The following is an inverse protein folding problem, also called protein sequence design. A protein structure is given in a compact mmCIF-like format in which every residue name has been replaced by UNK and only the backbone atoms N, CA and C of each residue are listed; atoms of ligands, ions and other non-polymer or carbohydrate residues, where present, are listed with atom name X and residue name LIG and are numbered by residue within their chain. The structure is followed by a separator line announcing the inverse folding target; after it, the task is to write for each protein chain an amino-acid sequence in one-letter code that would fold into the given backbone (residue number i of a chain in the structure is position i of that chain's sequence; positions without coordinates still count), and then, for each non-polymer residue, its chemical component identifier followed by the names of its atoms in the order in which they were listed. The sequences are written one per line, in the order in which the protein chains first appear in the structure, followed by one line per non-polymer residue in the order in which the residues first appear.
data_IF_940590144507
#
_entry.id   IF_940590144507
#
_cell.length_a   1.000
_cell.length_b   1.000
_cell.length_c   1.000
_cell.angle_alpha   90.00
_cell.angle_beta   90.00
_cell.angle_gamma   90.00
#
_symmetry.space_group_name_H-M   'P 1'
#
loop_
_entity.id
_entity.type
_entity.pdbx_description
1 polymer ?
#
# COMPACT_ATOMS: atom_id res chain seq x y z
N UNK A 1 -39.10 -80.47 38.96
CA UNK A 1 -39.40 -81.19 37.49
C UNK A 1 -40.06 -79.82 36.35
N UNK A 2 -38.49 -79.40 35.83
CA UNK A 2 -38.71 -78.33 35.09
C UNK A 2 -39.93 -78.01 34.17
N UNK A 3 -40.24 -76.97 33.99
CA UNK A 3 -42.06 -76.69 33.21
C UNK A 3 -40.90 -76.12 31.84
N UNK A 4 -41.46 -76.42 30.92
CA UNK A 4 -41.13 -76.03 29.39
C UNK A 4 -42.18 -75.49 29.29
N UNK A 5 -42.40 -74.45 29.11
CA UNK A 5 -43.69 -73.27 28.40
C UNK A 5 -43.33 -73.46 27.19
N UNK A 6 -44.17 -73.87 26.33
CA UNK A 6 -44.02 -73.69 24.53
C UNK A 6 -44.49 -71.95 24.59
N UNK A 7 -43.06 -71.38 23.12
CA UNK A 7 -43.16 -70.13 23.28
C UNK A 7 -44.02 -70.08 21.43
N UNK A 8 -45.10 -69.47 21.26
CA UNK A 8 -45.96 -69.32 19.98
C UNK A 8 -44.55 -68.55 18.91
N UNK A 9 -45.01 -69.51 17.55
CA UNK A 9 -44.14 -69.05 16.72
C UNK A 9 -44.03 -67.44 16.63
N UNK A 10 -45.11 -66.25 16.72
CA UNK A 10 -44.88 -65.42 16.22
C UNK A 10 -44.30 -64.64 17.16
N UNK A 11 -43.55 -64.72 18.51
CA UNK A 11 -42.29 -64.32 18.99
C UNK A 11 -41.11 -64.27 18.34
N UNK A 12 -41.01 -64.90 17.51
CA UNK A 12 -39.64 -65.46 16.24
C UNK A 12 -39.60 -63.97 15.41
N UNK A 13 -40.72 -63.84 15.27
CA UNK A 13 -41.07 -62.91 13.65
C UNK A 13 -40.85 -61.57 14.59
N UNK A 14 -40.97 -61.42 15.49
CA UNK A 14 -40.96 -60.01 16.78
C UNK A 14 -39.78 -59.46 16.91
N UNK A 15 -39.18 -60.71 17.52
CA UNK A 15 -37.70 -60.99 17.88
C UNK A 15 -36.43 -60.69 16.53
N UNK A 16 -36.98 -61.17 15.28
CA UNK A 16 -35.93 -60.46 14.02
C UNK A 16 -36.18 -59.06 13.73
N UNK A 17 -37.80 -58.53 13.93
CA UNK A 17 -37.87 -57.40 13.44
C UNK A 17 -36.93 -56.56 14.50
N UNK A 18 -37.01 -56.78 15.90
CA UNK A 18 -36.72 -56.04 16.64
C UNK A 18 -35.11 -56.20 16.30
N UNK A 19 -34.79 -57.12 15.94
CA UNK A 19 -32.78 -57.52 15.93
C UNK A 19 -32.58 -56.56 14.45
N UNK A 20 -33.38 -56.86 13.42
CA UNK A 20 -33.28 -55.72 12.43
C UNK A 20 -33.33 -54.03 12.85
N UNK A 21 -34.10 -53.46 13.03
CA UNK A 21 -34.35 -52.34 13.69
C UNK A 21 -33.33 -51.90 15.27
N UNK A 22 -32.74 -53.06 15.62
CA UNK A 22 -31.38 -52.44 16.31
C UNK A 22 -30.45 -52.62 16.03
N UNK A 23 -30.05 -53.08 15.03
CA UNK A 23 -29.00 -53.26 13.76
C UNK A 23 -29.12 -52.05 12.95
N UNK A 24 -30.23 -51.51 12.71
CA UNK A 24 -29.95 -50.41 11.76
C UNK A 24 -30.14 -49.32 12.51
N UNK A 25 -30.60 -49.14 14.07
CA UNK A 25 -29.69 -48.11 14.58
C UNK A 25 -28.55 -47.79 14.98
N UNK A 26 -28.16 -49.26 15.17
CA UNK A 26 -26.83 -49.55 15.37
C UNK A 26 -25.51 -48.66 14.57
N UNK A 27 -26.56 -49.13 13.55
CA UNK A 27 -25.20 -48.63 11.73
C UNK A 27 -25.49 -47.49 11.48
N UNK A 28 -26.81 -46.73 12.02
CA UNK A 28 -26.53 -45.52 12.28
C UNK A 28 -25.86 -44.70 12.80
N UNK A 29 -25.66 -45.28 14.10
CA UNK A 29 -25.21 -44.38 14.87
C UNK A 29 -23.60 -44.75 14.61
N UNK A 30 -22.75 -45.91 14.56
CA UNK A 30 -21.37 -46.33 13.82
C UNK A 30 -21.37 -45.51 12.43
N UNK A 31 -22.35 -44.99 11.39
CA UNK A 31 -21.47 -44.51 10.67
C UNK A 31 -21.72 -42.82 10.79
N UNK A 32 -22.55 -42.34 11.60
CA UNK A 32 -22.59 -41.02 12.26
C UNK A 32 -21.19 -40.57 12.82
N UNK A 33 -20.99 -41.87 14.04
CA UNK A 33 -19.69 -41.74 14.19
C UNK A 33 -18.23 -41.66 13.52
N UNK A 34 -18.20 -42.27 12.22
CA UNK A 34 -17.15 -42.53 11.43
C UNK A 34 -16.91 -41.24 10.57
N UNK A 35 -18.21 -40.90 10.23
CA UNK A 35 -18.59 -39.69 9.68
C UNK A 35 -18.19 -38.22 10.65
N UNK A 36 -18.44 -37.95 12.17
CA UNK A 36 -17.78 -37.09 12.48
C UNK A 36 -16.51 -37.19 12.87
N UNK A 37 -15.87 -38.40 13.06
CA UNK A 37 -14.69 -38.69 13.57
C UNK A 37 -13.50 -38.05 12.11
N UNK A 38 -13.95 -38.26 10.89
CA UNK A 38 -13.72 -38.15 9.56
C UNK A 38 -13.31 -36.89 9.76
N UNK A 39 -14.73 -36.64 9.76
CA UNK A 39 -14.77 -34.41 9.55
C UNK A 39 -13.53 -33.65 10.94
N UNK A 40 -13.73 -34.02 11.74
CA UNK A 40 -12.91 -33.97 12.34
C UNK A 40 -11.66 -33.87 12.33
N UNK A 41 -10.86 -35.28 11.85
CA UNK A 41 -9.50 -35.26 11.26
C UNK A 41 -9.30 -34.20 10.25
N UNK A 42 -10.15 -34.02 9.48
CA UNK A 42 -10.44 -33.37 8.07
C UNK A 42 -10.19 -31.90 8.08
N UNK A 43 -10.78 -31.54 9.37
CA UNK A 43 -10.85 -30.28 9.88
C UNK A 43 -9.77 -29.88 10.55
N UNK A 44 -9.19 -30.76 11.30
CA UNK A 44 -7.67 -30.39 11.99
C UNK A 44 -6.62 -30.04 11.00
N UNK A 45 -6.71 -31.20 10.14
CA UNK A 45 -5.73 -31.00 8.63
C UNK A 45 -5.60 -29.70 8.08
N UNK A 46 -6.64 -29.22 7.77
CA UNK A 46 -7.55 -28.15 7.37
C UNK A 46 -6.74 -26.72 8.04
N UNK A 47 -7.11 -26.38 9.47
CA UNK A 47 -6.69 -25.97 10.21
C UNK A 47 -5.40 -25.69 10.76
N UNK A 48 -4.24 -26.17 10.42
CA UNK A 48 -2.81 -26.93 10.46
C UNK A 48 -2.57 -26.03 9.33
N UNK A 49 -2.60 -26.52 8.51
CA UNK A 49 -2.01 -26.30 6.73
C UNK A 49 -2.48 -24.51 7.26
N UNK A 50 -3.77 -23.84 7.41
CA UNK A 50 -3.90 -22.59 7.97
C UNK A 50 -2.72 -21.81 8.51
N UNK A 51 -2.60 -22.50 9.66
CA UNK A 51 -1.39 -22.18 10.82
C UNK A 51 -0.11 -22.13 10.12
N UNK A 52 0.32 -23.11 9.45
CA UNK A 52 1.50 -23.44 8.92
C UNK A 52 1.74 -22.53 7.70
N UNK A 53 0.78 -22.20 6.77
CA UNK A 53 1.12 -21.06 5.95
C UNK A 53 1.21 -19.77 6.13
N UNK A 54 0.25 -19.17 7.64
CA UNK A 54 0.95 -18.15 8.03
C UNK A 54 2.21 -18.10 8.92
N UNK A 55 2.31 -18.90 9.29
CA UNK A 55 4.12 -19.33 9.59
C UNK A 55 4.88 -19.19 8.51
N UNK A 56 4.44 -19.76 7.51
CA UNK A 56 4.86 -19.40 6.00
C UNK A 56 5.70 -17.87 6.28
N UNK A 57 4.07 -17.51 6.02
CA UNK A 57 4.26 -16.03 5.43
C UNK A 57 4.93 -15.32 6.26
N UNK A 58 4.85 -15.44 7.48
CA UNK A 58 5.62 -14.74 8.96
C UNK A 58 7.09 -14.88 8.55
N UNK A 59 7.53 -15.85 8.40
CA UNK A 59 9.09 -16.42 7.96
C UNK A 59 9.38 -15.47 6.78
N UNK A 60 9.08 -15.13 6.10
CA UNK A 60 9.19 -14.41 5.05
C UNK A 60 9.69 -12.99 5.28
N UNK A 61 9.03 -12.24 6.52
CA UNK A 61 8.84 -11.37 6.42
C UNK A 61 10.60 -10.26 6.72
N UNK A 62 11.04 -11.28 6.93
CA UNK A 62 12.84 -10.54 7.21
C UNK A 62 13.23 -10.81 5.85
N UNK A 63 13.12 -11.36 4.38
CA UNK A 63 13.41 -11.40 3.73
C UNK A 63 12.47 -9.89 3.00
N UNK A 64 14.38 -9.15 1.90
CA UNK A 64 13.40 -7.30 2.01
C UNK A 64 12.85 -7.62 0.29
N UNK A 65 13.94 -8.55 -0.59
CA UNK A 65 13.84 -8.84 -1.87
C UNK A 65 12.76 -9.37 -2.58
N UNK A 66 12.31 -9.16 -3.73
CA UNK A 66 11.06 -9.39 -4.43
C UNK A 66 12.29 -10.46 -4.91
N UNK A 67 11.97 -12.29 -5.32
CA UNK A 67 12.24 -12.90 -5.94
C UNK A 67 11.77 -13.09 -7.45
N UNK A 68 10.60 -12.92 -7.66
CA UNK A 68 9.74 -12.83 -8.78
C UNK A 68 9.63 -14.08 -9.24
N UNK A 69 10.41 -15.56 -8.53
CA UNK A 69 10.25 -17.05 -9.02
C UNK A 69 9.30 -17.40 -7.49
N UNK A 70 8.65 -18.77 -8.20
CA UNK A 70 8.40 -19.75 -7.01
C UNK A 70 9.41 -20.32 -6.82
N UNK A 71 9.23 -19.79 -5.56
CA UNK A 71 10.00 -21.13 -4.09
C UNK A 71 9.19 -21.90 -3.35
N UNK A 72 9.28 -23.22 -4.00
CA UNK A 72 9.24 -24.11 -3.32
C UNK A 72 9.92 -24.88 -2.79
N UNK A 73 9.51 -25.72 -1.23
CA UNK A 73 9.77 -26.69 -0.36
C UNK A 73 9.12 -27.83 -0.34
N UNK A 74 9.64 -29.21 -0.47
CA UNK A 74 9.15 -30.41 -0.07
C UNK A 74 9.62 -31.24 1.34
N UNK A 75 8.60 -31.09 2.21
CA UNK A 75 9.07 -31.72 3.88
C UNK A 75 8.38 -32.84 3.85
N UNK A 76 8.71 -34.17 3.68
CA UNK A 76 7.61 -35.02 3.48
C UNK A 76 6.76 -34.92 2.89
N UNK A 77 4.88 -34.82 3.10
CA UNK A 77 3.76 -34.77 2.59
C UNK A 77 3.24 -33.65 2.35
N UNK A 78 4.28 -32.76 2.48
CA UNK A 78 4.08 -31.44 2.80
C UNK A 78 4.41 -30.39 1.66
N UNK A 79 3.87 -29.86 0.72
CA UNK A 79 4.54 -29.23 -0.09
C UNK A 79 4.76 -27.57 0.29
N UNK A 80 5.74 -26.81 0.67
CA UNK A 80 5.49 -25.48 0.89
C UNK A 80 6.02 -24.37 -0.21
N UNK A 81 4.55 -23.60 -0.84
CA UNK A 81 5.12 -22.57 -1.69
C UNK A 81 5.00 -20.98 -1.43
N UNK A 82 5.89 -20.53 -1.64
CA UNK A 82 5.73 -19.13 -1.77
C UNK A 82 6.87 -18.09 -2.58
N UNK A 83 5.93 -17.16 -2.89
CA UNK A 83 5.95 -16.02 -3.72
C UNK A 83 6.49 -14.97 -2.97
N UNK A 84 7.11 -13.94 -3.62
CA UNK A 84 7.12 -12.12 -3.57
C UNK A 84 7.69 -11.54 -4.51
N UNK A 85 6.68 -10.50 -4.75
CA UNK A 85 6.43 -9.49 -5.90
C UNK A 85 6.29 -8.52 -5.92
N UNK A 86 6.84 -7.40 -6.10
CA UNK A 86 5.82 -5.78 -6.22
C UNK A 86 4.54 -5.64 -6.59
N UNK A 87 3.75 -5.34 -6.04
CA UNK A 87 2.30 -4.79 -6.39
C UNK A 87 2.51 -3.24 -5.99
N UNK A 88 2.34 -2.25 -7.05
CA UNK A 88 2.81 -0.89 -6.19
C UNK A 88 3.86 -0.44 -5.81
N UNK A 89 3.15 -0.18 -4.97
CA UNK A 89 4.15 0.64 -3.45
C UNK A 89 4.66 -0.36 -2.14
N UNK A 90 3.75 -1.48 -2.66
CA UNK A 90 3.97 -2.95 -1.53
C UNK A 90 4.17 -4.14 -2.04
N UNK A 91 4.74 -4.98 -1.53
CA UNK A 91 5.71 -6.14 -1.50
C UNK A 91 3.98 -6.94 -1.46
N UNK A 92 3.88 -7.52 -2.31
CA UNK A 92 3.15 -8.69 -2.41
C UNK A 92 3.47 -10.02 -1.79
N UNK A 93 2.93 -10.37 -0.73
CA UNK A 93 3.41 -11.89 -0.36
C UNK A 93 2.50 -13.03 -0.66
N UNK A 94 2.25 -14.51 -1.28
CA UNK A 94 1.96 -15.36 -1.42
C UNK A 94 2.64 -16.41 -0.63
N UNK A 95 1.82 -17.13 0.06
CA UNK A 95 2.27 -18.41 1.14
C UNK A 95 1.22 -19.25 0.80
N UNK A 96 1.33 -20.77 0.52
CA UNK A 96 0.97 -21.89 0.49
C UNK A 96 1.13 -22.90 0.98
N UNK A 97 0.39 -23.94 1.72
CA UNK A 97 0.57 -25.14 2.09
C UNK A 97 -0.03 -26.09 1.75
N UNK A 98 0.42 -27.24 0.98
CA UNK A 98 -0.47 -28.44 -0.15
C UNK A 98 -0.09 -29.61 1.43
N UNK A 99 -1.14 -30.11 2.02
CA UNK A 99 -0.92 -31.68 2.43
C UNK A 99 -2.13 -32.55 2.19
N UNK A 100 -1.77 -33.80 1.92
CA UNK A 100 -2.34 -34.77 1.56
C UNK A 100 -3.74 -34.05 -0.11
N UNK A 101 -3.49 -33.59 -0.75
CA UNK A 101 -3.93 -32.87 -1.94
C UNK A 101 -4.89 -31.80 -1.30
N UNK A 102 -5.06 -31.21 0.12
CA UNK A 102 -5.65 -30.23 0.38
C UNK A 102 -4.74 -28.71 0.43
N UNK A 103 -4.83 -27.86 -0.30
CA UNK A 103 -3.65 -26.76 -0.78
C UNK A 103 -4.72 -25.52 0.80
N UNK A 104 -4.19 -25.10 1.36
CA UNK A 104 -4.33 -23.59 2.33
C UNK A 104 -3.41 -22.37 1.82
N UNK A 105 -4.18 -21.28 1.84
CA UNK A 105 -2.93 -20.32 0.94
C UNK A 105 -3.26 -18.93 1.80
N UNK A 106 -2.83 -18.09 1.70
CA UNK A 106 -2.49 -16.70 2.48
C UNK A 106 -1.51 -16.01 1.72
N UNK A 107 -2.44 -14.58 1.09
CA UNK A 107 -1.88 -13.20 0.66
C UNK A 107 -2.00 -11.96 1.33
N UNK A 108 -0.96 -11.50 1.02
CA UNK A 108 -0.82 -10.14 2.06
C UNK A 108 0.29 -9.11 1.31
N UNK A 109 -0.39 -7.63 1.37
CA UNK A 109 0.54 -6.80 1.47
C UNK A 109 1.63 -6.51 2.86
N UNK A 110 2.97 -5.81 2.20
CA UNK A 110 3.79 -6.13 3.19
C UNK A 110 4.70 -4.63 3.33
N UNK A 111 4.96 -4.19 4.30
CA UNK A 111 5.99 -3.28 3.62
C UNK A 111 6.40 -2.93 4.72
N UNK A 112 7.52 -1.91 5.23
CA UNK A 112 8.80 -1.71 5.98
C UNK A 112 8.50 -1.22 7.38
N UNK A 113 8.74 -2.00 8.14
CA UNK A 113 7.94 -1.80 9.97
C UNK A 113 8.48 -0.59 10.28
N UNK A 114 7.89 0.12 10.84
CA UNK A 114 8.50 1.48 12.02
C UNK A 114 9.19 1.12 13.46
N UNK A 115 10.31 1.50 13.40
CA UNK A 115 11.16 1.76 14.46
C UNK A 115 11.20 2.49 15.22
N UNK A 116 11.75 2.76 16.41
CA UNK A 116 12.29 4.21 17.21
C UNK A 116 13.11 5.26 16.48
N UNK A 117 13.80 4.57 15.33
CA UNK A 117 14.54 5.39 14.82
C UNK A 117 14.08 6.17 13.75
N UNK A 118 12.61 5.79 13.16
CA UNK A 118 11.77 6.21 12.05
C UNK A 118 11.65 7.69 12.30
N UNK A 119 12.35 8.53 11.03
CA UNK A 119 11.84 10.09 11.49
C UNK A 119 10.41 10.31 11.31
N UNK A 120 9.98 11.62 12.00
CA UNK A 120 8.64 11.69 11.26
C UNK A 120 9.35 13.23 10.15
N UNK A 121 10.35 13.84 10.60
CA UNK A 121 10.82 14.14 9.67
C UNK A 121 12.42 14.06 8.91
N UNK A 122 12.70 13.90 7.46
CA UNK A 122 14.00 13.66 7.54
C UNK A 122 14.26 14.63 6.48
N UNK A 123 14.90 15.43 6.25
CA UNK A 123 15.36 17.04 5.79
C UNK A 123 17.18 16.69 5.33
N UNK A 124 17.19 16.30 4.19
CA UNK A 124 18.57 16.79 3.68
C UNK A 124 19.56 17.50 4.18
N UNK A 125 20.58 17.51 4.50
CA UNK A 125 21.48 18.47 4.77
C UNK A 125 22.14 19.17 3.34
N UNK A 126 21.52 20.26 3.53
CA UNK A 126 21.93 21.29 2.36
C UNK A 126 22.51 22.54 2.48
N UNK A 127 23.65 22.58 3.76
CA UNK A 127 24.14 23.67 4.43
C UNK A 127 23.61 24.19 4.62
N UNK A 128 22.03 23.95 5.52
CA UNK A 128 20.86 25.61 5.30
C UNK A 128 20.16 24.86 6.41
N UNK A 129 19.58 26.28 7.10
CA UNK A 129 18.73 25.95 8.28
C UNK A 129 17.17 25.29 7.47
N UNK A 130 16.22 24.76 8.29
CA UNK A 130 15.25 24.73 8.17
C UNK A 130 14.33 25.58 8.98
N UNK A 131 14.03 26.39 7.86
CA UNK A 131 12.54 28.27 8.50
C UNK A 131 11.52 27.52 8.85
N UNK A 132 11.13 27.50 10.24
CA UNK A 132 9.25 27.47 10.35
C UNK A 132 8.57 28.62 10.66
N UNK A 133 7.55 28.86 9.94
CA UNK A 133 6.91 30.36 9.87
C UNK A 133 5.40 29.66 9.97
N UNK A 134 4.73 30.83 10.81
CA UNK A 134 3.00 30.58 11.15
C UNK A 134 3.09 29.51 12.43
N UNK A 135 1.90 28.74 11.88
CA UNK A 135 0.83 27.68 12.59
C UNK A 135 2.12 26.10 12.55
N UNK A 136 3.12 26.04 12.29
CA UNK A 136 4.46 24.82 11.85
C UNK A 136 4.13 23.88 13.32
N UNK A 137 4.12 23.10 13.13
CA UNK A 137 4.69 22.13 14.33
C UNK A 137 5.47 21.07 13.45
N UNK A 138 6.74 20.47 14.49
CA UNK A 138 7.49 19.57 14.11
C UNK A 138 7.45 18.67 15.45
N UNK A 139 6.76 17.46 15.34
CA UNK A 139 6.82 16.33 16.48
C UNK A 139 7.76 14.97 15.99
N UNK A 140 8.39 14.45 17.09
CA UNK A 140 9.24 12.94 17.26
C UNK A 140 9.96 13.34 16.88
N UNK A 141 11.13 12.42 16.04
CA UNK A 141 12.32 12.16 15.19
C UNK A 141 12.49 13.57 14.09
N UNK A 142 13.27 14.56 14.64
CA UNK A 142 13.05 15.12 13.04
C UNK A 142 15.05 15.50 12.69
N UNK A 143 15.29 14.26 11.98
CA UNK A 143 16.42 14.73 11.31
C UNK A 143 16.67 16.05 10.48
N UNK A 144 17.37 16.73 10.91
CA UNK A 144 17.48 17.92 9.75
C UNK A 144 19.21 18.52 9.73
N UNK A 145 19.17 19.43 8.89
CA UNK A 145 20.38 19.91 8.59
C UNK A 145 21.56 20.19 9.89
N UNK A 146 22.43 20.22 10.05
CA UNK A 146 23.47 20.58 10.33
C UNK A 146 22.90 21.98 11.07
N UNK A 147 22.49 23.29 10.31
CA UNK A 147 22.24 24.59 10.80
C UNK A 147 20.95 24.43 11.56
N UNK A 148 20.61 23.33 11.78
CA UNK A 148 19.55 23.10 12.64
C UNK A 148 17.82 23.94 11.89
N UNK A 149 17.56 24.57 13.15
CA UNK A 149 15.89 25.22 12.76
C UNK A 149 15.62 26.20 13.43
N UNK A 150 15.39 26.98 12.52
CA UNK A 150 15.15 28.52 12.81
C UNK A 150 13.71 29.38 12.91
N UNK A 151 13.28 29.77 13.61
CA UNK A 151 12.03 30.91 13.45
C UNK A 151 12.30 31.80 12.00
N UNK A 152 10.84 32.08 11.67
CA UNK A 152 11.28 32.85 10.39
C UNK A 152 9.98 33.68 10.18
N UNK A 153 10.02 34.48 8.91
CA UNK A 153 8.53 35.60 8.87
C UNK A 153 8.68 35.03 7.42
N UNK A 154 7.45 35.77 7.26
CA UNK A 154 6.50 35.35 5.76
C UNK A 154 5.56 36.07 5.51
N UNK A 155 5.91 37.57 5.10
CA UNK A 155 4.57 38.22 4.85
C UNK A 155 3.88 38.88 5.87
N UNK A 156 4.77 39.46 7.28
CA UNK A 156 4.46 39.58 8.74
C UNK A 156 3.80 38.71 9.34
N UNK A 157 3.99 37.45 8.80
CA UNK A 157 3.41 36.10 9.40
C UNK A 157 4.85 35.50 10.46
N UNK A 158 4.76 35.28 11.84
CA UNK A 158 5.56 34.91 12.51
C UNK A 158 5.56 33.77 12.56
N UNK A 159 6.28 32.59 13.34
CA UNK A 159 6.69 31.69 13.63
C UNK A 159 5.27 31.73 15.05
N UNK A 160 4.46 31.19 15.07
CA UNK A 160 3.39 30.52 16.26
C UNK A 160 3.87 30.13 17.54
N UNK A 161 4.83 28.98 17.19
CA UNK A 161 4.94 27.76 18.51
C UNK A 161 6.13 28.32 19.22
N UNK A 162 6.17 27.72 20.54
CA UNK A 162 6.52 28.08 21.74
C UNK A 162 7.99 27.58 21.37
N UNK A 163 8.32 26.32 20.86
CA UNK A 163 9.55 25.86 20.35
C UNK A 163 9.70 25.63 19.37
N UNK A 164 10.88 25.39 18.18
CA UNK A 164 10.94 25.22 16.69
C UNK A 164 10.61 23.29 16.78
N UNK A 165 10.60 22.62 18.02
CA UNK A 165 10.79 21.30 17.14
C UNK A 165 10.12 21.25 18.72
N UNK A 166 9.15 19.71 19.18
CA UNK A 166 8.75 18.84 20.29
C UNK A 166 8.93 16.78 20.03
N UNK A 167 10.45 17.20 19.82
CA UNK A 167 10.95 15.69 20.31
C UNK A 167 12.39 15.90 20.22
N UNK A 168 13.18 14.84 19.63
CA UNK A 168 14.63 14.93 19.23
C UNK A 168 14.85 15.29 17.66
N UNK A 169 15.90 16.27 17.86
CA UNK A 169 16.69 16.53 16.76
C UNK A 169 17.65 16.26 16.80
N UNK A 170 17.96 15.39 15.13
CA UNK A 170 19.45 14.89 14.78
C UNK A 170 20.01 14.96 13.36
N UNK A 171 21.31 14.87 13.75
CA UNK A 171 21.47 15.47 12.52
C UNK A 171 21.15 14.47 11.22
N UNK A 172 20.86 14.94 9.48
CA UNK A 172 20.47 14.78 8.37
C UNK A 172 21.81 13.98 7.82
N UNK A 173 21.86 13.62 7.00
CA UNK A 173 22.87 13.20 5.85
C UNK A 173 22.25 14.09 4.47
N UNK A 174 23.60 14.20 4.10
CA UNK A 174 23.39 15.04 2.26
C UNK A 174 22.39 14.14 1.32
N UNK A 175 21.98 12.75 1.84
CA UNK A 175 21.57 11.98 1.04
C UNK A 175 20.00 11.79 1.82
N UNK A 176 19.21 11.99 0.49
CA UNK A 176 17.86 10.61 1.57
C UNK A 176 17.83 9.09 2.05
N UNK A 177 17.35 8.66 2.69
CA UNK A 177 17.41 7.46 3.18
C UNK A 177 16.86 6.32 1.60
N UNK A 178 17.80 5.69 1.52
CA UNK A 178 18.03 4.96 0.14
C UNK A 178 16.47 4.07 0.51
N UNK A 179 15.87 4.15 -0.97
CA UNK A 179 14.50 2.97 -1.30
C UNK A 179 15.35 1.68 -2.16
N UNK A 180 14.43 0.68 -2.02
CA UNK A 180 14.84 -0.85 -2.49
C UNK A 180 15.25 0.00 -4.08
N UNK A 181 16.05 -0.71 -4.54
CA UNK A 181 16.37 -0.47 -6.36
C UNK A 181 15.98 -1.33 -7.11
N UNK A 182 15.31 -2.46 -6.39
CA UNK A 182 15.01 -3.47 -6.85
C UNK A 182 13.14 -2.86 -7.25
N UNK A 183 12.71 -2.26 -6.37
CA UNK A 183 11.11 -1.46 -6.39
C UNK A 183 11.11 -0.12 -7.43
N UNK A 184 12.46 0.49 -7.89
CA UNK A 184 12.59 1.60 -8.55
C UNK A 184 13.16 1.13 -10.00
N UNK A 185 13.51 -0.07 -9.97
CA UNK A 185 13.66 -0.88 -11.09
C UNK A 185 11.86 -1.72 -11.78
N UNK A 186 10.89 -1.90 -10.79
CA UNK A 186 9.98 -2.62 -11.10
C UNK A 186 9.06 -1.30 -11.15
N UNK A 187 9.21 -0.52 -10.84
CA UNK A 187 8.64 1.03 -10.87
C UNK A 187 8.43 0.74 -12.54
N UNK A 188 9.68 1.53 -12.90
CA UNK A 188 10.17 1.35 -13.94
C UNK A 188 9.61 0.45 -15.56
N UNK A 189 9.53 -0.68 -14.84
CA UNK A 189 9.38 -1.28 -15.88
C UNK A 189 7.77 -1.44 -16.27
N UNK A 190 7.06 -1.43 -15.25
CA UNK A 190 5.54 -1.66 -14.94
C UNK A 190 5.08 -0.31 -16.22
N UNK A 191 5.70 0.93 -16.10
CA UNK A 191 5.52 1.88 -16.70
C UNK A 191 5.80 1.72 -18.37
N UNK A 192 6.50 0.77 -18.48
CA UNK A 192 7.30 0.25 -19.64
C UNK A 192 6.22 -0.73 -20.47
N UNK A 193 5.47 -1.32 -20.01
CA UNK A 193 4.58 -2.20 -20.07
C UNK A 193 5.06 -3.97 -19.53
N UNK A 194 5.86 -3.81 -18.68
CA UNK A 194 6.17 -5.51 -18.18
C UNK A 194 4.87 -6.04 -17.54
N UNK A 195 4.18 -5.84 -17.53
CA UNK A 195 3.04 -6.59 -17.03
C UNK A 195 2.03 -7.20 -17.99
N UNK A 196 1.74 -6.58 -19.54
CA UNK A 196 1.13 -6.96 -20.74
C UNK A 196 1.39 -8.21 -20.74
N UNK A 197 1.77 -9.30 -20.49
CA UNK A 197 2.62 -10.50 -21.10
C UNK A 197 1.90 -11.22 -20.22
N UNK A 198 1.86 -11.36 -18.90
CA UNK A 198 1.32 -12.28 -17.74
C UNK A 198 0.19 -11.68 -17.42
N UNK A 199 -0.65 -10.77 -17.86
CA UNK A 199 -2.26 -10.40 -17.37
C UNK A 199 -3.45 -10.93 -17.97
N UNK A 200 -4.68 -11.53 -17.59
CA UNK A 200 -5.90 -11.85 -18.64
C UNK A 200 -5.93 -10.40 -18.85
N UNK A 201 -6.23 -9.83 -20.47
CA UNK A 201 -6.54 -8.62 -20.79
C UNK A 201 -8.66 -8.92 -20.65
N UNK A 202 -9.11 -7.44 -20.16
CA UNK A 202 -9.81 -7.29 -20.54
C UNK A 202 -10.97 -5.80 -20.53
N UNK A 203 -11.83 -5.51 -20.59
CA UNK A 203 -12.61 -4.31 -21.49
C UNK A 203 -13.55 -3.83 -20.08
N UNK A 204 -13.36 -2.47 -20.34
CA UNK A 204 -14.46 -1.64 -19.00
C UNK A 204 -15.63 -2.19 -19.26
N UNK A 205 -15.88 -2.71 -17.37
CA UNK A 205 -17.80 -2.74 -17.19
C UNK A 205 -18.02 -1.89 -16.29
N UNK A 206 -19.17 -2.19 -16.09
CA UNK A 206 -20.01 -1.48 -14.79
C UNK A 206 -19.10 -2.33 -13.10
N UNK A 207 -19.04 -3.64 -13.14
CA UNK A 207 -18.54 -3.89 -11.97
C UNK A 207 -17.23 -5.43 -12.55
N UNK A 208 -16.32 -5.02 -12.00
CA UNK A 208 -15.16 -6.14 -11.89
C UNK A 208 -14.60 -6.13 -11.05
N UNK A 209 -14.58 -7.59 -10.24
CA UNK A 209 -14.29 -8.08 -9.31
C UNK A 209 -13.02 -9.55 -9.41
N UNK A 210 -11.80 -9.40 -8.85
CA UNK A 210 -10.81 -10.13 -9.07
C UNK A 210 -10.12 -10.19 -7.73
N UNK A 211 -10.74 -11.49 -6.86
CA UNK A 211 -9.83 -12.12 -6.12
C UNK A 211 -8.00 -12.01 -6.33
N UNK A 212 -7.30 -11.41 -5.37
CA UNK A 212 -5.25 -12.01 -5.20
C UNK A 212 -5.28 -13.34 -5.77
N UNK A 213 -6.14 -14.25 -4.86
CA UNK A 213 -5.60 -15.76 -5.76
C UNK A 213 -5.84 -16.25 -7.32
N UNK A 214 -6.11 -14.94 -8.06
CA UNK A 214 -6.55 -15.29 -9.64
C UNK A 214 -5.26 -14.87 -10.61
N UNK A 215 -5.14 -14.56 -11.39
CA UNK A 215 -3.90 -14.00 -12.22
C UNK A 215 -5.07 -12.69 -12.61
N UNK A 216 -3.29 -11.45 -12.38
CA UNK A 216 -4.50 -10.51 -12.53
C UNK A 216 -4.63 -9.91 -14.00
N UNK A 217 -5.99 -9.30 -13.54
CA UNK A 217 -6.52 -8.74 -14.74
C UNK A 217 -6.03 -7.42 -15.57
N UNK A 218 -5.87 -6.76 -16.46
CA UNK A 218 -5.44 -5.64 -17.36
C UNK A 218 -6.16 -5.78 -17.68
N UNK A 219 -6.82 -4.00 -18.09
CA UNK A 219 -7.69 -3.35 -18.76
C UNK A 219 -6.34 -2.25 -19.36
N UNK A 220 -6.14 -2.09 -20.97
CA UNK A 220 -5.25 -1.44 -21.16
C UNK A 220 -6.09 -0.99 -22.11
N UNK A 221 -5.99 0.84 -22.12
CA UNK A 221 -6.04 1.19 -23.13
C UNK A 221 -5.00 2.47 -23.90
N UNK A 222 -5.18 2.68 -25.25
CA UNK A 222 -4.20 3.75 -25.99
C UNK A 222 -4.62 4.89 -25.49
N UNK A 223 -6.06 5.32 -25.23
CA UNK A 223 -6.57 6.40 -25.35
C UNK A 223 -6.95 6.31 -23.73
N UNK A 224 -7.50 7.49 -23.46
CA UNK A 224 -7.79 8.16 -21.86
C UNK A 224 -8.88 7.11 -21.60
N UNK A 225 -8.57 6.54 -20.32
CA UNK A 225 -9.38 5.69 -19.33
C UNK A 225 -10.53 7.14 -18.80
N UNK A 226 -11.63 6.68 -18.54
CA UNK A 226 -13.00 7.81 -17.66
C UNK A 226 -13.28 6.51 -16.78
N UNK A 227 -13.22 6.57 -15.20
CA UNK A 227 -13.79 5.58 -14.57
C UNK A 227 -14.56 6.73 -13.70
N UNK A 228 -16.04 6.64 -13.74
CA UNK A 228 -17.20 7.65 -13.47
C UNK A 228 -18.25 6.95 -11.91
N UNK A 229 -18.21 5.82 -12.57
CA UNK A 229 -19.16 5.25 -11.58
C UNK A 229 -18.98 3.53 -11.26
N UNK A 230 -18.21 3.09 -12.49
CA UNK A 230 -17.69 2.00 -11.80
C UNK A 230 -17.17 1.16 -11.10
N UNK A 231 -17.34 0.02 -10.32
CA UNK A 231 -17.17 -0.76 -9.23
C UNK A 231 -15.98 -1.70 -9.43
N UNK A 232 -14.35 -1.06 -9.39
CA UNK A 232 -13.24 -2.34 -9.37
C UNK A 232 -12.71 -2.22 -8.55
N UNK A 233 -12.71 -3.75 -8.32
CA UNK A 233 -12.15 -4.73 -6.55
C UNK A 233 -10.92 -5.21 -7.02
N UNK A 234 -10.05 -5.50 -6.10
CA UNK A 234 -9.10 -6.28 -6.37
C UNK A 234 -7.65 -6.48 -6.84
N UNK A 235 -7.13 -7.55 -7.46
CA UNK A 235 -6.22 -7.83 -8.14
C UNK A 235 -6.23 -7.23 -9.99
N UNK A 236 -6.75 -5.96 -10.01
CA UNK A 236 -6.50 -5.58 -10.92
C UNK A 236 -5.47 -4.41 -11.73
N UNK A 237 -5.47 -3.89 -12.89
CA UNK A 237 -4.68 -3.18 -13.05
C UNK A 237 -5.01 -2.82 -14.59
N UNK A 238 -5.41 -1.47 -14.21
CA UNK A 238 -5.72 0.09 -15.64
C UNK A 238 -4.77 0.49 -15.94
N UNK A 239 -4.22 0.48 -16.94
CA UNK A 239 -3.26 0.87 -17.80
C UNK A 239 -3.70 1.94 -19.02
N UNK A 240 -3.33 3.16 -18.93
CA UNK A 240 -3.39 4.33 -20.07
C UNK A 240 -2.47 4.83 -20.44
N UNK A 241 -2.10 4.83 -21.86
CA UNK A 241 -0.59 5.45 -22.71
C UNK A 241 -0.80 7.17 -22.38
N UNK A 242 -2.28 7.61 -22.38
CA UNK A 242 -2.40 8.87 -22.52
C UNK A 242 -2.80 9.47 -20.59
N UNK A 243 -3.99 8.97 -20.26
CA UNK A 243 -4.39 9.61 -18.89
C UNK A 243 -5.39 8.80 -18.34
N UNK A 244 -5.65 8.69 -17.23
CA UNK A 244 -6.64 8.07 -16.13
C UNK A 244 -7.08 9.51 -15.50
N UNK A 245 -9.08 9.46 -15.63
CA UNK A 245 -9.61 10.14 -14.79
C UNK A 245 -10.87 9.57 -13.79
N UNK A 246 -10.62 9.49 -12.67
CA UNK A 246 -11.27 9.22 -11.46
C UNK A 246 -12.40 10.25 -11.17
N UNK A 247 -13.37 9.21 -11.35
CA UNK A 247 -14.71 10.37 -11.20
C UNK A 247 -14.85 10.26 -9.67
N UNK A 248 -15.77 11.03 -9.24
CA UNK A 248 -16.52 10.56 -7.77
C UNK A 248 -17.61 9.69 -7.68
N UNK A 249 -17.97 9.06 -8.20
CA UNK A 249 -18.77 8.10 -8.13
C UNK A 249 -17.96 6.73 -8.12
N UNK A 250 -16.71 7.04 -8.59
CA UNK A 250 -16.02 5.70 -9.20
C UNK A 250 -15.88 4.77 -7.85
N UNK A 251 -16.03 3.41 -7.43
CA UNK A 251 -15.91 2.78 -6.16
C UNK A 251 -14.80 1.93 -6.71
N UNK A 252 -13.22 2.06 -6.21
CA UNK A 252 -12.04 1.58 -6.46
C UNK A 252 -11.45 0.80 -4.97
N UNK A 253 -11.78 -0.43 -4.98
CA UNK A 253 -10.71 -0.82 -3.94
C UNK A 253 -9.44 -2.04 -4.25
N UNK A 254 -8.09 -1.94 -3.53
CA UNK A 254 -7.22 -2.72 -3.82
C UNK A 254 -6.79 -2.60 -5.54
N UNK A 255 -6.95 -1.59 -6.42
CA UNK A 255 -6.35 -1.99 -7.67
C UNK A 255 -5.39 -0.49 -7.85
N UNK A 256 -4.72 -0.96 -8.94
CA UNK A 256 -3.21 -0.38 -9.54
C UNK A 256 -3.79 0.55 -11.00
N UNK A 257 -3.55 1.79 -10.74
CA UNK A 257 -3.60 2.84 -11.84
C UNK A 257 -2.45 3.52 -12.78
N UNK A 258 -1.89 2.84 -13.81
CA UNK A 258 -0.86 3.64 -14.46
C UNK A 258 -1.00 4.51 -15.38
N UNK A 259 -0.58 5.51 -15.39
CA UNK A 259 -0.73 6.43 -16.78
C UNK A 259 0.29 7.99 -16.74
N UNK A 260 0.76 8.18 -17.84
CA UNK A 260 1.17 9.27 -18.02
C UNK A 260 0.58 10.81 -17.15
N UNK A 261 -0.35 10.67 -17.34
CA UNK A 261 -1.21 11.54 -16.41
C UNK A 261 -2.83 10.99 -15.25
N UNK A 262 -2.64 11.07 -13.96
CA UNK A 262 -3.52 10.62 -13.54
C UNK A 262 -4.25 12.03 -12.60
N UNK A 263 -5.72 12.08 -13.36
CA UNK A 263 -6.49 12.68 -12.59
C UNK A 263 -7.71 12.50 -11.33
N UNK A 264 -7.43 12.31 -10.36
CA UNK A 264 -8.72 11.62 -8.85
C UNK A 264 -9.62 13.11 -8.69
N UNK A 265 -10.62 13.26 -9.54
CA UNK A 265 -11.59 14.45 -9.62
C UNK A 265 -12.09 14.49 -7.50
N UNK A 266 -12.43 15.67 -7.52
CA UNK A 266 -12.93 15.99 -5.75
C UNK A 266 -13.73 14.76 -5.43
N UNK A 267 -13.97 15.20 -4.22
CA UNK A 267 -15.00 14.09 -3.20
C UNK A 267 -15.18 12.49 -3.64
N UNK A 268 -13.89 11.84 -4.59
CA UNK A 268 -13.17 10.99 -4.51
C UNK A 268 -12.99 9.85 -3.56
N UNK A 269 -13.33 8.64 -3.06
CA UNK A 269 -13.66 7.73 -1.84
C UNK A 269 -12.90 6.21 -2.30
N UNK A 270 -11.37 5.76 -2.02
CA UNK A 270 -11.40 4.27 -2.51
C UNK A 270 -10.28 4.12 -1.43
N UNK A 271 -9.92 2.91 -1.95
CA UNK A 271 -8.50 2.22 -1.77
C UNK A 271 -7.96 1.94 -2.97
N UNK A 272 -6.86 2.52 -3.35
CA UNK A 272 -6.02 2.04 -4.28
C UNK A 272 -4.67 2.93 -4.73
N UNK A 273 -3.81 2.41 -5.69
CA UNK A 273 -2.34 2.89 -6.16
C UNK A 273 -2.32 3.51 -7.29
N UNK A 274 -1.59 4.70 -7.11
CA UNK A 274 -1.56 5.42 -8.80
C UNK A 274 -0.37 5.38 -8.91
N UNK A 275 0.12 5.31 -10.30
CA UNK A 275 1.78 5.44 -11.14
C UNK A 275 1.82 6.35 -11.99
N UNK A 276 2.41 7.69 -11.31
CA UNK A 276 2.26 8.51 -12.91
C UNK A 276 3.67 8.71 -13.24
N UNK A 277 3.84 8.70 -14.65
CA UNK A 277 5.16 9.39 -14.89
C UNK A 277 5.45 11.20 -15.46
N UNK A 278 3.92 11.73 -15.91
CA UNK A 278 4.19 13.03 -16.05
C UNK A 278 3.72 14.10 -15.12
N UNK A 279 2.36 13.73 -14.19
CA UNK A 279 1.58 14.74 -13.51
C UNK A 279 0.73 13.62 -12.81
N UNK A 280 0.20 13.78 -11.77
CA UNK A 280 -0.74 13.31 -10.73
C UNK A 280 -1.19 14.35 -9.52
N UNK A 281 -2.51 14.56 -9.77
CA UNK A 281 -3.03 15.77 -9.26
C UNK A 281 -4.20 14.77 -8.18
N UNK A 282 -4.69 14.80 -7.03
CA UNK A 282 -5.63 14.73 -6.56
C UNK A 282 -6.48 15.77 -5.95
N UNK A 283 -7.45 15.77 -5.99
CA UNK A 283 -8.90 16.60 -5.92
C UNK A 283 -9.01 16.86 -4.41
N UNK A 284 -10.16 18.01 -4.37
CA UNK A 284 -10.51 18.44 -2.55
C UNK A 284 -11.22 17.25 -1.89
N UNK A 285 -11.01 17.39 -1.24
CA UNK A 285 -11.95 16.55 -0.45
C UNK A 285 -11.70 14.96 -0.21
N UNK A 286 -11.16 14.45 -1.33
CA UNK A 286 -11.15 13.30 -1.34
C UNK A 286 -10.50 12.40 -0.16
N UNK A 287 -10.77 10.85 -0.08
CA UNK A 287 -10.49 9.98 0.90
C UNK A 287 -10.23 8.91 0.24
N UNK A 288 -8.86 8.69 0.26
CA UNK A 288 -7.84 7.47 -0.15
C UNK A 288 -7.12 6.97 1.54
N UNK A 289 -8.28 5.68 1.56
CA UNK A 289 -7.92 4.51 2.45
C UNK A 289 -6.80 3.74 2.28
N UNK A 290 -6.07 3.25 3.69
CA UNK A 290 -5.00 2.52 3.53
C UNK A 290 -5.37 1.52 3.09
N UNK A 291 -4.25 0.73 2.37
CA UNK A 291 -2.77 1.46 2.05
C UNK A 291 -2.61 1.55 0.47
N UNK A 292 -3.31 2.88 0.39
CA UNK A 292 -3.29 3.76 -0.71
C UNK A 292 -2.39 3.96 -1.10
N UNK A 293 -1.69 4.81 -2.24
CA UNK A 293 -0.24 5.08 -3.13
C UNK A 293 -0.77 5.84 -4.15
N UNK A 294 0.41 6.91 -3.97
CA UNK A 294 0.48 7.84 -5.20
C UNK A 294 1.64 8.33 -5.53
N UNK A 295 1.82 7.54 -6.40
CA UNK A 295 3.42 7.79 -6.96
C UNK A 295 3.70 8.41 -8.46
N UNK A 296 4.76 9.85 -8.99
CA UNK A 296 5.00 9.88 -9.73
C UNK A 296 6.52 9.54 -9.66
N UNK A 297 6.58 9.03 -10.84
CA UNK A 297 8.09 9.10 -11.13
C UNK A 297 8.32 9.81 -12.37
N UNK A 298 9.26 10.89 -12.47
CA UNK A 298 9.22 11.94 -12.86
C UNK A 298 10.28 11.62 -14.20
N UNK A 299 9.44 11.38 -15.29
CA UNK A 299 10.54 11.30 -16.34
C UNK A 299 9.88 12.22 -17.92
N UNK A 300 10.13 13.43 -17.69
CA UNK A 300 9.73 14.85 -18.25
C UNK A 300 11.40 15.24 -18.72
N UNK A 301 11.60 15.13 -19.75
CA UNK A 301 13.12 15.60 -20.19
C UNK A 301 12.28 17.02 -20.05
N UNK A 302 13.77 17.77 -19.24
CA UNK A 302 13.54 19.81 -19.51
C UNK A 302 14.05 19.63 -20.72
N UNK A 303 13.74 20.29 -21.37
CA UNK A 303 13.87 21.13 -22.95
C UNK A 303 14.54 22.16 -22.50
N UNK A 304 15.67 21.99 -22.47
CA UNK A 304 16.96 23.98 -21.94
C UNK A 304 15.89 24.19 -23.03
N UNK A 305 14.86 25.28 -22.95
CA UNK A 305 14.28 26.79 -23.83
C UNK A 305 15.36 27.66 -23.41
N UNK A 306 16.51 28.13 -24.23
CA UNK A 306 17.27 29.39 -24.01
C UNK A 306 16.68 30.54 -24.12
N UNK A 307 15.39 30.32 -24.15
CA UNK A 307 14.63 31.72 -24.53
C UNK A 307 13.47 32.14 -23.48
N UNK A 308 13.45 32.57 -22.45
CA UNK A 308 12.33 33.19 -21.64
C UNK A 308 13.02 33.70 -20.12
N UNK A 309 13.36 34.38 -20.14
CA UNK A 309 12.77 35.05 -18.37
C UNK A 309 11.21 35.49 -18.26
N UNK A 310 10.75 34.71 -18.87
CA UNK A 310 9.18 34.34 -18.10
C UNK A 310 8.88 33.25 -16.73
N UNK A 311 8.42 34.35 -15.91
CA UNK A 311 8.26 33.95 -14.36
C UNK A 311 7.33 32.78 -15.13
N UNK A 312 8.27 31.36 -14.31
CA UNK A 312 7.89 30.15 -14.91
C UNK A 312 6.58 29.58 -13.87
N UNK A 313 5.29 29.79 -14.75
CA UNK A 313 4.23 29.35 -13.90
C UNK A 313 4.48 27.46 -13.83
N UNK A 314 5.28 26.99 -13.05
CA UNK A 314 5.89 25.86 -12.69
C UNK A 314 4.62 25.34 -11.81
N UNK A 315 3.53 24.71 -12.98
CA UNK A 315 2.59 23.93 -12.30
C UNK A 315 3.29 22.65 -11.40
N UNK A 316 2.98 22.71 -10.46
CA UNK A 316 3.75 21.51 -9.90
C UNK A 316 3.15 20.08 -10.84
N UNK A 317 4.30 19.39 -10.56
CA UNK A 317 3.42 17.62 -11.20
C UNK A 317 3.03 16.65 -10.38
N UNK A 318 3.14 17.06 -8.86
CA UNK A 318 1.92 16.72 -8.26
C UNK A 318 1.53 17.59 -7.51
N UNK A 319 0.48 17.55 -7.18
CA UNK A 319 -0.74 18.14 -6.41
C UNK A 319 -1.54 17.50 -5.55
N UNK A 320 -1.51 17.56 -4.30
CA UNK A 320 -3.06 17.04 -3.27
C UNK A 320 -3.59 18.26 -2.71
N UNK A 321 -5.31 18.27 -3.37
CA UNK A 321 -5.89 19.68 -3.00
C UNK A 321 -6.13 19.53 -1.34
N UNK A 322 -6.86 20.69 -1.08
CA UNK A 322 -7.52 20.84 0.36
C UNK A 322 -8.13 19.64 0.71
N UNK A 323 -8.57 19.38 1.93
CA UNK A 323 -9.19 18.73 2.52
C UNK A 323 -9.56 17.68 2.27
N UNK A 324 -8.28 16.77 1.45
CA UNK A 324 -8.20 15.26 1.10
C UNK A 324 -7.08 14.68 2.20
N UNK A 325 -8.05 13.70 2.41
CA UNK A 325 -7.05 12.62 3.28
C UNK A 325 -6.46 11.36 2.45
N UNK A 326 -5.04 11.29 2.44
CA UNK A 326 -4.23 10.05 2.14
C UNK A 326 -3.35 8.93 3.28
N UNK A 327 -4.08 8.10 3.37
CA UNK A 327 -3.77 6.97 3.95
C UNK A 327 -2.62 5.90 3.81
N UNK A 328 -1.25 6.05 3.53
CA UNK A 328 -0.42 5.22 2.94
C UNK A 328 0.49 5.99 2.39
N UNK A 329 1.08 6.33 1.62
CA UNK A 329 2.48 6.42 0.63
C UNK A 329 1.92 7.56 -0.48
N UNK A 330 3.05 8.90 -0.23
CA UNK A 330 2.96 9.81 -1.35
C UNK A 330 4.35 10.05 -1.98
N UNK A 331 4.42 9.46 -3.07
CA UNK A 331 6.18 9.17 -3.36
C UNK A 331 5.86 10.49 -5.15
N UNK A 332 7.84 11.23 -4.80
CA UNK A 332 7.77 12.04 -5.71
C UNK A 332 9.51 11.18 -5.90
N UNK A 333 9.37 10.59 -7.27
CA UNK A 333 11.09 10.33 -7.52
C UNK A 333 11.38 10.86 -8.57
N UNK A 334 12.77 11.56 -8.77
CA UNK A 334 13.27 12.69 -9.80
C UNK A 334 14.08 11.61 -10.70
N UNK A 335 13.72 11.93 -11.86
CA UNK A 335 14.46 11.16 -12.84
C UNK A 335 16.24 11.82 -12.86
N UNK A 336 17.23 11.16 -13.39
CA UNK A 336 18.86 10.90 -13.02
C UNK A 336 19.51 11.88 -14.10
N UNK A 337 18.35 12.19 -15.74
CA UNK A 337 19.06 12.84 -16.26
C UNK A 337 18.11 14.64 -16.04
N UNK A 338 17.35 14.66 -15.10
CA UNK A 338 16.85 16.33 -14.75
C UNK A 338 18.09 16.77 -13.74
N UNK A 339 18.26 18.36 -14.44
CA UNK A 339 19.03 19.44 -13.94
C UNK A 339 18.60 19.57 -12.47
N UNK A 340 18.69 20.18 -11.58
CA UNK A 340 18.41 20.74 -10.38
C UNK A 340 18.18 22.19 -10.54
N UNK A 341 16.39 22.18 -11.11
CA UNK A 341 15.80 23.68 -11.25
C UNK A 341 15.27 23.51 -9.17
N UNK A 342 15.87 24.85 -8.97
CA UNK A 342 15.95 25.23 -6.70
C UNK A 342 15.09 25.69 -6.81
N UNK A 343 14.12 25.65 -7.74
CA UNK A 343 12.75 26.92 -7.51
C UNK A 343 11.56 26.10 -7.63
N UNK A 344 11.54 25.01 -8.54
CA UNK A 344 10.23 24.65 -8.87
C UNK A 344 9.88 23.35 -8.07
N UNK A 345 8.22 24.15 -7.92
CA UNK A 345 7.86 22.86 -7.07
C UNK A 345 7.17 21.61 -7.50
N UNK A 346 7.78 20.62 -6.82
CA UNK A 346 7.79 19.20 -7.56
C UNK A 346 6.67 18.21 -6.67
N UNK A 347 5.95 18.80 -5.88
CA UNK A 347 4.78 18.20 -5.09
C UNK A 347 4.40 19.25 -4.27
N UNK A 348 3.01 19.16 -4.08
CA UNK A 348 2.48 20.14 -3.50
C UNK A 348 1.66 19.71 -2.53
N UNK A 349 0.84 20.30 -1.20
CA UNK A 349 0.33 20.00 -0.49
C UNK A 349 -0.73 20.71 0.45
N UNK A 350 -1.61 21.22 -0.24
CA UNK A 350 -2.77 22.09 0.49
C UNK A 350 -3.16 21.98 1.69
N UNK A 351 -3.79 23.49 1.95
CA UNK A 351 -3.98 23.55 3.27
C UNK A 351 -5.10 21.94 3.88
N UNK A 352 -5.48 22.28 5.16
CA UNK A 352 -6.03 21.17 5.84
C UNK A 352 -6.17 19.86 5.05
N UNK A 353 -5.44 19.61 3.81
CA UNK A 353 -4.94 18.01 3.21
C UNK A 353 -4.29 17.35 4.54
N UNK A 354 -4.34 16.07 5.01
CA UNK A 354 -3.58 14.98 5.54
C UNK A 354 -3.48 13.86 4.55
N UNK A 355 -2.02 13.14 5.26
CA UNK A 355 -1.48 12.16 5.24
C UNK A 355 -1.19 11.13 6.01
N UNK A 356 -1.91 10.66 6.00
CA UNK A 356 -1.29 9.28 7.66
C UNK A 356 -0.63 8.29 6.83
N UNK A 357 0.53 8.50 6.95
CA UNK A 357 1.83 7.66 6.27
C UNK A 357 2.95 8.21 6.04
N UNK A 358 3.56 7.95 4.92
CA UNK A 358 4.83 8.62 4.27
C UNK A 358 4.53 9.16 3.26
N UNK A 359 5.56 10.39 3.39
CA UNK A 359 5.87 11.33 2.24
C UNK A 359 7.23 10.76 1.91
N UNK A 360 7.52 10.63 0.51
CA UNK A 360 8.61 10.88 0.28
C UNK A 360 9.10 11.85 -1.14
N UNK A 361 9.86 12.43 -1.43
CA UNK A 361 9.91 13.48 -2.14
C UNK A 361 11.57 13.97 -2.43
N UNK A 362 11.89 13.30 -3.51
CA UNK A 362 13.08 13.78 -3.83
C UNK A 362 13.56 15.12 -4.65
N UNK A 363 12.45 15.76 -4.64
CA UNK A 363 12.36 17.10 -5.67
C UNK A 363 12.03 18.16 -4.48
N UNK A 364 11.69 19.31 -4.66
CA UNK A 364 10.84 20.56 -3.80
C UNK A 364 9.75 20.23 -2.93
N UNK A 365 9.18 19.93 -2.03
CA UNK A 365 8.20 19.80 -1.45
C UNK A 365 7.59 21.33 -0.81
N UNK A 366 6.52 21.70 -1.28
CA UNK A 366 5.24 22.58 -0.31
C UNK A 366 4.52 21.75 0.29
N UNK A 367 4.08 22.24 1.58
CA UNK A 367 3.32 21.73 2.62
C UNK A 367 2.63 23.09 3.41
N UNK A 368 1.62 23.07 3.16
CA UNK A 368 0.48 23.55 4.13
C UNK A 368 -0.28 22.59 4.66
N UNK A 369 -0.40 21.31 4.85
CA UNK A 369 -1.43 20.68 5.43
C UNK A 369 -0.51 19.72 6.70
N UNK A 370 -1.08 18.82 7.27
CA UNK A 370 -0.54 17.77 7.86
C UNK A 370 -0.06 15.93 7.62
N UNK A 371 0.84 16.00 7.87
CA UNK A 371 1.67 14.90 7.59
C UNK A 371 1.81 14.31 8.97
N UNK A 372 0.91 12.83 9.31
CA UNK A 372 0.90 12.35 10.30
C UNK A 372 1.65 10.79 9.84
N UNK A 373 3.00 10.58 10.42
CA UNK A 373 3.82 9.72 9.92
C UNK A 373 5.15 10.68 9.56
N UNK A 374 5.94 10.11 8.75
CA UNK A 374 6.77 10.15 8.15
C UNK A 374 7.06 11.16 6.94
N UNK A 375 8.02 12.04 6.97
CA UNK A 375 8.33 13.04 5.61
C UNK A 375 9.62 13.03 5.51
N UNK A 376 10.36 12.41 4.09
CA UNK A 376 11.47 12.28 3.85
C UNK A 376 11.43 13.51 2.88
N UNK A 377 12.00 14.28 2.53
CA UNK A 377 12.38 15.93 1.67
C UNK A 377 13.69 15.72 1.19
N UNK A 378 13.91 16.40 0.34
CA UNK A 378 15.18 16.59 0.03
C UNK A 378 15.54 18.28 0.04
N UNK A 379 14.17 19.03 0.06
CA UNK A 379 14.45 20.38 0.09
C UNK A 379 12.79 20.92 0.18
N UNK A 380 12.21 21.43 1.59
CA UNK A 380 11.31 22.11 2.42
C UNK A 380 11.19 23.48 0.76
N UNK A 381 9.87 23.46 0.48
CA UNK A 381 9.85 25.37 -0.07
C UNK A 381 8.57 25.70 0.41
N UNK A 382 8.47 27.29 0.49
CA UNK A 382 7.47 27.94 0.79
C UNK A 382 6.93 29.15 -0.35
N UNK A 383 5.66 28.94 -1.38
CA UNK A 383 4.95 29.99 -2.11
C UNK A 383 4.03 31.00 -1.49
N UNK A 384 4.20 31.96 -1.10
CA UNK A 384 3.76 32.75 -0.62
C UNK A 384 3.99 34.58 -1.24
N UNK A 385 2.80 35.04 -1.55
CA UNK A 385 2.59 36.62 -2.02
C UNK A 385 3.37 36.67 -3.45
N UNK A 386 3.34 35.71 -4.39
CA UNK A 386 4.12 35.80 -5.69
C UNK A 386 5.96 34.93 -5.45
N UNK A 387 6.46 35.31 -3.99
CA UNK A 387 7.57 34.75 -3.75
C UNK A 387 7.93 33.50 -3.11
N UNK A 388 8.88 32.59 -3.43
CA UNK A 388 9.65 31.31 -3.81
C UNK A 388 10.71 31.41 -1.89
N UNK A 389 10.37 31.21 -0.93
CA UNK A 389 11.14 30.92 -0.18
C UNK A 389 11.97 29.13 0.38
N UNK A 390 13.07 29.04 0.43
CA UNK A 390 13.63 28.07 0.12
C UNK A 390 14.01 27.54 1.70
N UNK A 391 13.75 26.19 1.70
CA UNK A 391 13.86 25.70 3.27
C UNK A 391 12.88 26.21 4.09
N UNK A 392 11.98 26.53 3.52
CA UNK A 392 10.76 27.37 4.51
C UNK A 392 9.52 26.31 4.84
N UNK A 393 8.94 25.87 5.63
CA UNK A 393 7.93 25.49 5.62
C UNK A 393 7.14 26.48 6.24
N UNK A 394 5.86 26.55 5.92
CA UNK A 394 4.42 27.55 6.34
C UNK A 394 3.34 27.06 6.62
N UNK A 395 2.98 26.93 8.29
CA UNK A 395 2.00 26.74 8.18
C UNK A 395 1.71 25.17 8.49
N UNK A 396 2.76 23.99 7.65
CA UNK A 396 2.52 22.50 7.60
C UNK A 396 2.84 22.44 9.07
N UNK A 397 2.20 20.92 9.53
CA UNK A 397 2.89 20.24 10.55
C UNK A 397 2.95 18.41 10.11
N UNK A 398 4.06 18.42 10.71
CA UNK A 398 4.64 17.40 10.69
C UNK A 398 4.53 16.03 12.46
N UNK A 399 2.99 15.41 12.09
CA UNK A 399 3.33 15.11 13.34
C UNK A 399 3.33 13.66 13.71
N UNK A 400 3.20 12.79 14.74
CA UNK A 400 3.32 11.29 15.44
C UNK A 400 2.09 10.62 14.37
N UNK A 401 2.75 9.45 13.93
CA UNK A 401 1.54 8.58 12.90
C UNK A 401 0.83 8.12 14.08
N UNK A 402 -0.36 8.01 14.69
CA UNK A 402 -1.46 7.13 15.47
C UNK A 402 -1.67 5.66 14.70
N UNK A 403 -0.86 5.34 14.19
CA UNK A 403 -0.79 3.95 14.11
C UNK A 403 -0.14 3.16 13.84
N UNK A 404 0.02 2.54 15.06
CA UNK A 404 1.66 1.72 15.66
C UNK A 404 2.12 0.91 14.84
N UNK A 405 1.69 0.04 14.04
CA UNK A 405 1.80 -0.72 13.61
C UNK A 405 1.55 -0.92 11.92
N UNK A 406 2.15 0.33 11.42
CA UNK A 406 2.29 1.12 10.10
C UNK A 406 3.25 0.20 9.62
N UNK A 407 3.06 -0.27 8.18
CA UNK A 407 3.90 -0.68 7.23
C UNK A 407 3.90 0.22 6.27
N UNK A 408 5.76 0.45 6.02
CA UNK A 408 5.27 1.57 4.69
C UNK A 408 6.49 1.30 3.63
N UNK A 409 6.93 2.65 3.00
CA UNK A 409 7.61 2.19 1.69
C UNK A 409 8.90 1.41 1.47
N UNK A 410 9.03 0.74 0.90
CA UNK A 410 10.15 -0.40 0.64
C UNK A 410 11.84 0.27 0.75
N UNK A 411 12.47 1.44 2.30
CA UNK A 411 13.53 1.10 2.42
C UNK A 411 14.67 0.18 2.22
N UNK A 412 15.62 0.61 2.10
CA UNK A 412 16.71 -0.67 2.26
C UNK A 412 16.97 -0.52 3.81
N UNK A 413 17.40 -2.35 3.87
CA UNK A 413 17.88 -2.64 5.04
C UNK A 413 16.81 -2.48 6.17
N UNK A 414 15.22 -2.46 5.85
CA UNK A 414 14.47 -2.67 6.64
C UNK A 414 13.63 -3.67 6.99
N UNK A 415 13.38 -3.93 8.05
CA UNK A 415 12.32 -5.29 8.56
C UNK A 415 11.12 -4.86 8.06
N UNK A 416 10.52 -6.16 7.21
CA UNK A 416 8.66 -5.84 6.91
C UNK A 416 7.83 -6.29 7.89
N UNK A 417 6.93 -5.60 8.08
CA UNK A 417 5.48 -5.87 8.45
C UNK A 417 4.33 -6.30 7.47
N UNK A 418 3.09 -6.46 7.85
CA UNK A 418 1.58 -6.73 7.11
C UNK A 418 1.45 -5.34 7.47
N UNK A 419 1.16 -5.04 5.94
CA UNK A 419 0.28 -3.68 5.51
C UNK A 419 -1.46 -4.03 5.79
N UNK A 420 -1.06 -5.34 5.13
CA UNK A 420 -2.91 -5.85 4.89
C UNK A 420 -2.94 -7.42 4.29
N UNK A 421 -4.30 -8.19 4.70
CA UNK A 421 -4.64 -8.72 4.55
C UNK A 421 -5.36 -8.97 3.17
N UNK A 422 -4.99 -9.91 1.96
CA UNK A 422 -5.64 -9.94 0.58
C UNK A 422 -6.57 -10.99 0.56
N UNK A 423 -7.48 -11.29 0.05
CA UNK A 423 -8.45 -11.94 -0.77
C UNK A 423 -8.53 -12.39 -2.01
#
# INVERSE_FOLDING_TARGET
MIFFQKIKAQAMQFAILISVLVALVLGAFLLLTHVQSFFKVKSQELIQAFEDSNTLLFNTLDSTTAVGDTISSVLGPKTNKHIISYHGAWLKRYAAVTVHNRKASRIAFTGSERSDRTPNLYLVDTNSPLVVVGDTRLEGNSYLPKQGVKAGNISGTYYQGNNLYYGKAIESNETLPKLQNEWITYLEGVIKGSLVDNAISISLEDEIMNSFHKPIKLLYDSDAIYIGKEKIIGNVIIQSTQKIVIGPGAQLKDVLLIAPRIVIKNDVKGSFQAISTKNLEIGQRCYLSYPSSAILLDKNIVQKNTNSNQIQNTTPNFSIGSGTVIEGSVVYLKNKSNTDDRIKTHLIMAQKAEVVGEIYCQGNIDIQGIVRGSMYAKQCIARQSGSVYLNHIYNGKILMNPVKDYSGLPFSNSKNNIAKWLY
#
